data_IF_192558195220
#
_entry.id   IF_192558195220
#
_cell.length_a   1.000
_cell.length_b   1.000
_cell.length_c   1.000
_cell.angle_alpha   90.00
_cell.angle_beta   90.00
_cell.angle_gamma   90.00
#
_symmetry.space_group_name_H-M   'P 1'
#
loop_
_entity.id
_entity.type
_entity.pdbx_description
1 polymer ?
#
# COMPACT_ATOMS: atom_id res chain seq x y z
N UNK A 1 3.82 14.26 -6.31
CA UNK A 1 3.28 13.02 -6.02
C UNK A 1 3.27 13.30 -3.89
N UNK A 2 2.86 11.62 -3.62
CA UNK A 2 2.48 12.27 -2.20
C UNK A 2 3.06 10.58 -1.72
N UNK A 3 3.48 10.51 -0.83
CA UNK A 3 3.70 9.38 -0.17
C UNK A 3 2.26 8.70 0.98
N UNK A 4 2.20 7.39 0.51
CA UNK A 4 0.86 6.94 1.37
C UNK A 4 1.53 5.65 2.41
N UNK A 5 1.19 5.65 3.68
CA UNK A 5 1.43 4.84 4.48
C UNK A 5 0.35 3.69 4.95
N UNK A 6 0.15 2.80 4.98
CA UNK A 6 -1.03 2.06 4.94
C UNK A 6 -0.83 1.36 6.52
N UNK A 7 -1.40 1.06 7.44
CA UNK A 7 -1.00 0.15 8.41
C UNK A 7 -2.09 -0.92 8.35
N UNK A 8 -1.54 -2.02 8.40
CA UNK A 8 -2.41 -3.32 8.17
C UNK A 8 -2.71 -4.26 9.45
N UNK A 9 -3.07 -5.05 8.87
CA UNK A 9 -3.46 -5.76 9.83
C UNK A 9 -2.63 -7.14 10.57
N UNK A 10 -2.21 -7.64 11.43
CA UNK A 10 -1.35 -8.44 11.67
C UNK A 10 -0.96 -9.47 10.24
N UNK A 11 0.34 -9.66 9.72
CA UNK A 11 0.24 -9.94 8.22
C UNK A 11 1.21 -11.50 8.86
N UNK A 12 0.74 -12.47 8.58
CA UNK A 12 0.87 -13.65 9.48
C UNK A 12 2.16 -14.76 8.23
N UNK A 13 1.94 -14.11 7.21
CA UNK A 13 3.11 -14.82 5.69
C UNK A 13 3.92 -14.13 4.98
N UNK A 14 5.07 -14.30 4.93
CA UNK A 14 5.45 -13.60 4.10
C UNK A 14 5.15 -13.59 2.30
N UNK A 15 4.10 -14.75 2.06
CA UNK A 15 3.43 -14.78 0.63
C UNK A 15 2.88 -13.10 0.48
N UNK A 16 1.76 -13.48 1.84
CA UNK A 16 0.87 -12.21 1.52
C UNK A 16 1.25 -10.82 1.41
N UNK A 17 3.12 -10.49 2.02
CA UNK A 17 3.62 -9.28 1.96
C UNK A 17 3.43 -9.44 0.04
N UNK A 18 4.15 -10.27 -0.60
CA UNK A 18 4.32 -10.37 -1.79
C UNK A 18 2.89 -10.06 -2.19
N UNK A 19 1.97 -10.59 -2.12
CA UNK A 19 0.37 -10.30 -2.81
C UNK A 19 -0.09 -9.20 -2.98
N UNK A 20 0.58 -8.61 -1.50
CA UNK A 20 0.24 -6.74 -1.18
C UNK A 20 1.17 -6.28 -2.22
N UNK A 21 2.25 -6.39 -2.11
CA UNK A 21 3.14 -5.35 -2.89
C UNK A 21 2.75 -5.35 -4.59
N UNK A 22 2.51 -6.54 -4.97
CA UNK A 22 1.98 -6.92 -6.76
C UNK A 22 1.07 -5.91 -7.05
N UNK A 23 -0.12 -6.28 -6.15
CA UNK A 23 -1.24 -5.55 -5.96
C UNK A 23 -1.05 -4.09 -6.24
N UNK A 24 -0.46 -3.17 -5.39
CA UNK A 24 -0.16 -1.81 -5.25
C UNK A 24 0.91 -1.55 -6.11
N UNK A 25 1.88 -2.24 -6.97
CA UNK A 25 2.48 -1.94 -7.70
C UNK A 25 2.05 -1.74 -9.19
N UNK A 26 0.69 -2.67 -9.58
CA UNK A 26 -0.30 -2.81 -10.66
C UNK A 26 -0.85 -1.37 -10.60
N UNK A 27 -1.03 -0.90 -10.01
CA UNK A 27 -1.80 0.31 -9.92
C UNK A 27 -1.22 1.71 -10.46
N UNK A 28 -2.11 2.27 -11.52
CA UNK A 28 -1.28 2.94 -12.47
C UNK A 28 -1.46 4.60 -11.43
N UNK A 29 -0.60 5.07 -11.62
CA UNK A 29 -0.14 6.15 -10.45
C UNK A 29 1.10 6.14 -9.53
N UNK A 30 1.02 4.70 -9.48
CA UNK A 30 2.19 4.55 -8.17
C UNK A 30 3.59 4.43 -8.70
N UNK A 31 4.55 4.71 -8.01
CA UNK A 31 5.62 4.32 -8.12
C UNK A 31 6.40 3.48 -7.80
N UNK A 32 6.68 1.94 -9.01
CA UNK A 32 6.60 0.86 -8.46
C UNK A 32 8.10 0.62 -7.61
N UNK A 33 9.04 1.20 -8.01
CA UNK A 33 9.98 1.48 -6.90
C UNK A 33 10.59 2.18 -5.67
N UNK A 34 9.21 2.28 -5.43
CA UNK A 34 9.26 3.18 -4.18
C UNK A 34 8.42 2.02 -3.18
N UNK A 35 7.61 1.11 -3.68
CA UNK A 35 6.83 0.67 -2.81
C UNK A 35 7.45 -0.49 -1.98
N UNK A 36 7.05 -0.09 -0.63
CA UNK A 36 8.04 -0.92 0.37
C UNK A 36 6.82 -1.50 1.18
N UNK A 37 6.93 -2.49 1.75
CA UNK A 37 5.97 -3.54 2.89
C UNK A 37 6.83 -4.32 3.83
N UNK A 38 6.61 -3.20 4.94
CA UNK A 38 7.45 -4.00 6.38
C UNK A 38 6.99 -4.62 7.33
N UNK A 39 7.18 -5.81 7.18
CA UNK A 39 6.68 -7.33 7.44
C UNK A 39 6.47 -6.74 9.15
N UNK A 40 7.87 -6.42 9.86
CA UNK A 40 7.47 -6.67 10.78
C UNK A 40 6.90 -5.20 11.86
N UNK A 41 6.74 -4.30 10.91
CA UNK A 41 5.65 -3.22 11.47
C UNK A 41 4.48 -3.35 10.79
N UNK A 42 4.16 -4.30 10.15
CA UNK A 42 2.43 -4.58 9.33
C UNK A 42 2.47 -3.30 8.58
N UNK A 43 2.91 -2.56 7.93
CA UNK A 43 3.19 -0.96 7.37
C UNK A 43 3.34 -1.24 5.75
N UNK A 44 2.87 -0.39 5.03
CA UNK A 44 3.00 -0.58 3.11
C UNK A 44 3.08 1.02 3.47
N UNK A 45 4.37 1.23 2.39
CA UNK A 45 4.95 2.27 1.97
C UNK A 45 4.60 2.41 0.54
N UNK A 46 4.40 3.54 -0.20
CA UNK A 46 4.33 3.65 -1.49
C UNK A 46 4.52 4.96 -2.11
N UNK A 47 4.96 5.50 -2.73
CA UNK A 47 4.92 7.11 -3.46
C UNK A 47 3.64 7.07 -4.42
N UNK A 48 2.92 7.72 -4.95
CA UNK A 48 2.05 8.08 -5.56
C UNK A 48 1.63 9.14 -6.36
N UNK A 49 1.11 9.48 -7.60
CA UNK A 49 0.45 10.76 -7.91
C UNK A 49 -0.71 10.99 -7.75
N UNK A 50 -1.04 11.52 -7.01
CA UNK A 50 -2.39 11.89 -6.15
C UNK A 50 -2.91 12.79 -7.77
N UNK A 51 -2.95 13.01 -8.57
CA UNK A 51 -3.56 13.45 -9.86
C UNK A 51 -4.54 12.20 -10.66
N UNK A 52 -3.55 10.84 -10.37
CA UNK A 52 -3.88 9.72 -10.91
C UNK A 52 -4.82 8.74 -10.32
N UNK A 53 -4.34 8.50 -8.65
CA UNK A 53 -5.10 7.79 -7.77
C UNK A 53 -4.81 8.13 -6.76
N UNK A 54 -5.59 8.07 -5.49
CA UNK A 54 -5.62 8.18 -4.29
C UNK A 54 -5.31 7.49 -3.10
N UNK A 55 -5.09 7.91 -1.80
CA UNK A 55 -4.78 6.86 -1.21
C UNK A 55 -6.06 5.81 -0.64
N UNK A 56 -7.00 6.17 -0.93
CA UNK A 56 -8.48 5.41 -1.23
C UNK A 56 -8.26 4.16 -1.96
N UNK A 57 -7.72 4.32 -3.27
CA UNK A 57 -7.67 3.64 -4.35
C UNK A 57 -6.59 2.13 -3.88
N UNK A 58 -5.80 3.45 -3.36
CA UNK A 58 -4.61 2.06 -2.82
C UNK A 58 -4.95 1.09 -1.43
N UNK A 59 -5.91 1.62 -0.61
CA UNK A 59 -6.70 1.01 0.34
C UNK A 59 -7.30 0.12 -0.10
N UNK A 60 -8.42 0.33 -1.00
CA UNK A 60 -9.53 -0.70 -1.83
C UNK A 60 -8.25 -1.89 -2.36
N UNK A 61 -7.57 -1.61 -2.76
CA UNK A 61 -6.66 -2.89 -3.58
C UNK A 61 -6.75 -3.07 -2.76
N UNK A 62 -5.62 -3.20 -1.53
CA UNK A 62 -5.33 -4.59 -0.53
C UNK A 62 -6.57 -5.01 0.13
N UNK A 63 -7.76 -4.13 -0.05
CA UNK A 63 -8.83 -4.65 1.56
C UNK A 63 -9.12 -5.84 0.25
N UNK A 64 -9.15 -5.94 -1.45
CA UNK A 64 -9.80 -6.53 -2.44
C UNK A 64 -8.97 -8.35 -2.25
N UNK A 65 -7.33 -7.87 -1.09
CA UNK A 65 -7.03 -9.02 -1.32
C UNK A 65 -7.48 -10.16 -0.05
N UNK A 66 -8.27 -9.23 1.29
CA UNK A 66 -9.49 -9.86 1.78
C UNK A 66 -8.00 -9.77 3.22
N UNK A 67 -7.41 -8.44 3.29
CA UNK A 67 -6.44 -7.86 3.80
C UNK A 67 -7.39 -6.83 4.71
N UNK A 68 -7.03 -6.60 5.67
CA UNK A 68 -7.80 -4.99 6.77
C UNK A 68 -6.53 -4.31 6.74
N UNK A 69 -7.18 -2.97 6.28
CA UNK A 69 -6.31 -0.89 6.30
C UNK A 69 -6.83 -1.11 7.62
N UNK A 70 -5.70 -1.05 8.47
CA UNK A 70 -6.38 -0.50 10.49
C UNK A 70 -6.30 1.02 10.42
N UNK A 71 -4.96 1.86 9.23
CA UNK A 71 -5.09 2.85 9.16
C UNK A 71 -4.23 3.48 7.86
N UNK A 72 -4.48 4.51 7.21
CA UNK A 72 -4.21 5.16 6.30
C UNK A 72 -3.87 6.53 6.40
N UNK A 73 -2.41 6.62 5.91
CA UNK A 73 -2.28 8.49 6.12
C UNK A 73 -1.64 8.26 4.99
N UNK A 74 -1.71 9.97 4.50
CA UNK A 74 -0.91 10.48 2.95
C UNK A 74 0.00 11.31 3.28
N UNK A 75 1.32 11.74 2.72
CA UNK A 75 2.13 12.69 3.51
C UNK A 75 2.57 13.11 2.18
N UNK A 76 2.87 15.11 1.66
CA UNK A 76 3.38 15.30 0.85
C UNK A 76 4.87 15.01 0.87
N UNK A 77 5.79 14.75 -0.37
CA UNK A 77 6.75 14.36 -0.58
C UNK A 77 7.68 15.71 -0.49
#
# INVERSE_FOLDING_TARGET
MKKAVLTLETLACPTCVQKIEKAVTRIEGVDKDSVTVMFNAHKLKAKFDSEKVTLNDIGKAVESLGYTVEKAVEKLL
#
